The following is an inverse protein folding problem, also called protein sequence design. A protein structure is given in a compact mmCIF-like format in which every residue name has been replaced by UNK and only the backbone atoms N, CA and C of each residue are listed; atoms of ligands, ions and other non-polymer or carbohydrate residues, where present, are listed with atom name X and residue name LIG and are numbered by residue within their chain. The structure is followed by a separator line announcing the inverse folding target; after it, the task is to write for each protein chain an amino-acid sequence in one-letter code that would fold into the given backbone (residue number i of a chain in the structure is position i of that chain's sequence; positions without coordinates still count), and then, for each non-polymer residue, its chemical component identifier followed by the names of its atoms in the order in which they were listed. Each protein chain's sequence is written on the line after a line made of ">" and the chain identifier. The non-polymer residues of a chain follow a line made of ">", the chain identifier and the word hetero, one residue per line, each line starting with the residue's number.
data_IF_491561715602
#
_entry.id   IF_491561715602
#
_cell.length_a   1.000
_cell.length_b   1.000
_cell.length_c   1.000
_cell.angle_alpha   90.00
_cell.angle_beta   90.00
_cell.angle_gamma   90.00
#
_symmetry.space_group_name_H-M   'P 1'
#
loop_
_entity.id
_entity.type
_entity.pdbx_description
1 polymer ?
#
# COMPACT_ATOMS: atom_id res chain seq x y z
N UNK A 1 -32.03 1.93 -5.90
CA UNK A 1 -31.67 2.64 -6.13
C UNK A 1 -30.13 2.27 -5.64
N UNK A 2 -29.20 2.42 -6.85
CA UNK A 2 -27.86 1.96 -6.64
C UNK A 2 -27.02 2.60 -5.74
N UNK A 3 -26.33 1.85 -4.98
CA UNK A 3 -25.53 3.07 -3.75
C UNK A 3 -24.25 3.10 -4.29
N UNK A 4 -23.49 4.00 -4.69
CA UNK A 4 -21.90 4.11 -5.49
C UNK A 4 -21.07 3.44 -4.52
N UNK A 5 -20.21 2.58 -4.62
CA UNK A 5 -19.23 2.51 -4.23
C UNK A 5 -17.80 3.81 -3.73
N UNK A 6 -17.29 3.85 -2.75
CA UNK A 6 -16.36 4.61 -2.53
C UNK A 6 -14.68 4.28 -2.58
N UNK A 7 -14.41 5.25 -3.16
CA UNK A 7 -13.15 4.98 -3.95
C UNK A 7 -12.10 5.59 -3.55
N UNK A 8 -10.93 5.53 -3.71
CA UNK A 8 -9.79 6.01 -3.23
C UNK A 8 -8.47 5.27 -3.97
N UNK A 9 -7.45 6.59 -4.53
CA UNK A 9 -6.60 6.32 -5.06
C UNK A 9 -5.51 6.57 -4.51
N UNK A 10 -4.31 5.99 -3.87
CA UNK A 10 -3.32 6.29 -3.68
C UNK A 10 -2.36 6.36 -4.55
N UNK A 11 -1.19 7.64 -4.30
CA UNK A 11 -0.09 7.41 -5.13
C UNK A 11 1.07 7.70 -4.24
N UNK A 12 2.38 7.52 -5.07
CA UNK A 12 3.78 7.51 -4.58
C UNK A 12 3.92 9.01 -3.96
N UNK A 13 3.73 9.56 -2.69
CA UNK A 13 4.53 10.94 -2.42
C UNK A 13 5.95 10.95 -2.25
N UNK A 14 6.27 12.25 -2.64
CA UNK A 14 7.70 12.34 -2.24
C UNK A 14 8.60 12.60 -1.15
N UNK A 15 7.70 11.88 0.21
CA UNK A 15 8.25 11.72 1.57
C UNK A 15 9.34 10.65 1.40
N UNK A 16 10.16 10.83 1.93
CA UNK A 16 11.75 10.18 1.73
C UNK A 16 11.74 9.00 3.26
N UNK A 17 10.97 9.38 4.50
CA UNK A 17 11.31 8.91 5.72
C UNK A 17 10.36 7.38 5.38
N UNK A 18 9.85 7.03 4.68
CA UNK A 18 8.81 5.95 4.53
C UNK A 18 9.33 5.26 2.98
N UNK A 19 10.22 5.03 2.79
CA UNK A 19 10.82 5.14 1.51
C UNK A 19 12.31 4.65 1.93
N UNK A 20 12.55 3.27 1.08
CA UNK A 20 14.13 2.80 1.06
C UNK A 20 14.82 3.27 0.35
N UNK A 21 15.88 4.12 0.62
CA UNK A 21 16.78 4.65 0.17
C UNK A 21 18.15 4.24 -0.22
N UNK A 22 18.68 2.89 0.51
CA UNK A 22 20.27 2.27 0.37
C UNK A 22 19.87 1.99 -0.89
N UNK A 23 21.03 2.93 -1.57
CA UNK A 23 21.25 2.04 -3.37
C UNK A 23 19.89 2.10 -4.41
N UNK A 24 19.27 3.23 -4.30
CA UNK A 24 17.86 3.43 -4.70
C UNK A 24 18.15 4.68 -5.72
N UNK A 25 17.39 4.30 -7.05
CA UNK A 25 17.67 5.53 -7.87
C UNK A 25 15.99 5.88 -7.69
N UNK A 26 15.51 6.95 -7.57
CA UNK A 26 14.07 7.06 -7.52
C UNK A 26 13.68 8.54 -8.39
N UNK A 27 13.16 8.33 -9.82
CA UNK A 27 12.59 9.35 -10.64
C UNK A 27 10.85 9.32 -10.54
N UNK A 28 10.49 10.80 -10.13
CA UNK A 28 9.14 11.39 -10.13
C UNK A 28 8.90 11.73 -11.18
N UNK A 29 8.47 11.09 -12.46
CA UNK A 29 7.68 11.23 -13.44
C UNK A 29 6.85 12.24 -13.90
N UNK A 30 5.97 11.81 -12.98
CA UNK A 30 4.55 12.08 -12.82
C UNK A 30 4.18 11.98 -11.77
N UNK A 31 2.37 12.23 -11.10
CA UNK A 31 1.97 11.88 -10.34
C UNK A 31 1.92 10.26 -10.02
N UNK A 32 1.32 9.57 -10.76
CA UNK A 32 1.02 8.61 -11.43
C UNK A 32 2.03 7.79 -11.99
N UNK A 33 3.12 7.74 -11.98
CA UNK A 33 4.59 7.65 -12.84
C UNK A 33 5.48 7.90 -12.05
N UNK A 34 6.00 6.81 -10.80
CA UNK A 34 7.14 7.14 -10.06
C UNK A 34 8.29 5.52 -10.53
N UNK A 35 9.35 5.50 -11.43
CA UNK A 35 10.60 5.10 -11.61
C UNK A 35 11.63 4.89 -10.68
N UNK A 36 11.46 3.34 -10.26
CA UNK A 36 12.51 2.86 -8.81
C UNK A 36 13.65 2.34 -8.68
N UNK A 37 14.07 2.28 -9.00
CA UNK A 37 15.64 0.94 -9.49
C UNK A 37 16.58 1.10 -8.17
N UNK A 38 16.72 -0.26 -8.20
CA UNK A 38 17.93 -0.87 -6.85
C UNK A 38 17.99 -2.09 -6.62
N UNK A 39 19.70 -2.37 -7.37
CA UNK A 39 20.08 -3.43 -7.97
C UNK A 39 20.86 -3.63 -6.73
N UNK A 40 20.50 -3.79 -5.34
CA UNK A 40 21.19 -4.16 -4.57
C UNK A 40 20.03 -4.73 -3.15
N UNK A 41 19.19 -4.26 -4.13
CA UNK A 41 17.87 -4.30 -2.42
C UNK A 41 17.58 -5.94 -2.52
N UNK A 42 17.09 -6.95 -1.20
CA UNK A 42 17.54 -8.42 -1.15
C UNK A 42 15.56 -8.29 -1.56
N UNK A 43 15.45 -9.50 -1.33
CA UNK A 43 13.91 -10.15 -1.41
C UNK A 43 13.14 -9.68 -0.16
N UNK A 44 12.27 -9.11 0.44
CA UNK A 44 11.77 -9.33 1.77
C UNK A 44 12.08 -7.59 1.98
N UNK A 45 12.69 -6.95 1.57
CA UNK A 45 12.50 -5.65 1.63
C UNK A 45 11.58 -4.74 1.43
N UNK A 46 10.69 -4.14 2.95
CA UNK A 46 9.80 -3.31 2.67
C UNK A 46 10.11 -1.86 1.88
N UNK A 47 9.83 -1.48 0.82
CA UNK A 47 10.23 -0.59 -0.30
C UNK A 47 9.77 0.86 0.17
N UNK A 48 8.47 0.71 0.69
CA UNK A 48 7.60 2.11 0.61
C UNK A 48 6.29 1.60 1.28
N UNK A 49 6.15 2.58 2.46
CA UNK A 49 5.01 2.39 3.61
C UNK A 49 4.28 3.69 3.56
N UNK A 50 2.52 3.27 3.47
CA UNK A 50 1.59 4.24 3.30
C UNK A 50 1.04 4.06 4.98
N UNK A 51 0.71 5.33 5.16
CA UNK A 51 -0.03 4.93 6.30
C UNK A 51 -1.58 5.82 6.72
N UNK A 52 -2.27 5.01 7.77
CA UNK A 52 -3.57 5.62 7.87
C UNK A 52 -3.91 6.41 8.69
N UNK A 53 -2.57 6.89 9.52
CA UNK A 53 -2.75 7.83 10.43
C UNK A 53 -1.36 8.24 10.95
N UNK A 54 -1.01 9.49 11.42
CA UNK A 54 0.25 10.36 12.05
C UNK A 54 0.75 9.18 12.44
N UNK A 55 2.41 8.75 11.65
CA UNK A 55 3.10 7.98 12.42
C UNK A 55 4.34 9.03 12.93
N UNK A 56 4.30 9.37 14.48
CA UNK A 56 5.08 10.36 15.04
C UNK A 56 6.84 9.48 15.34
N UNK A 57 6.48 8.26 15.07
CA UNK A 57 7.86 7.79 15.28
C UNK A 57 8.64 7.38 14.53
N UNK A 58 8.04 7.60 13.12
CA UNK A 58 8.80 6.95 11.96
C UNK A 58 9.01 8.77 11.31
N UNK A 59 9.39 10.18 11.91
CA UNK A 59 9.45 10.93 11.43
C UNK A 59 7.68 12.02 10.78
N UNK A 60 6.94 11.92 11.65
CA UNK A 60 5.84 12.22 11.39
C UNK A 60 5.00 12.16 10.56
N UNK A 61 5.40 11.31 9.49
CA UNK A 61 4.83 11.00 8.14
C UNK A 61 3.14 11.45 8.32
N UNK A 62 2.62 12.15 7.35
CA UNK A 62 1.13 12.58 6.83
C UNK A 62 0.49 11.25 6.91
N UNK A 63 -0.74 11.13 6.74
CA UNK A 63 -1.65 9.87 6.42
C UNK A 63 -1.83 10.12 4.79
N UNK A 64 -1.56 9.24 4.74
CA UNK A 64 -2.32 9.43 3.07
C UNK A 64 -3.09 8.01 2.41
N UNK A 65 -3.90 7.29 3.35
CA UNK A 65 -4.42 5.85 3.34
C UNK A 65 -6.11 6.43 3.69
N UNK A 66 -7.02 6.02 2.71
CA UNK A 66 -8.26 6.27 3.23
C UNK A 66 -8.32 5.45 5.05
N UNK A 67 -9.39 5.92 5.44
CA UNK A 67 -10.04 5.16 6.80
C UNK A 67 -11.14 3.83 6.27
N UNK A 68 -10.54 2.77 6.93
CA UNK A 68 -11.91 1.92 6.76
C UNK A 68 -12.11 1.31 8.04
N UNK A 69 -13.61 1.12 7.63
CA UNK A 69 -14.08 0.18 9.13
C UNK A 69 -14.01 -1.24 9.15
N UNK A 70 -13.70 -1.77 10.46
CA UNK A 70 -14.15 -3.02 10.55
C UNK A 70 -15.36 -3.84 9.81
N UNK A 71 -15.05 -5.25 9.90
CA UNK A 71 -15.87 -6.00 9.17
C UNK A 71 -16.39 -5.39 7.62
N UNK A 72 -16.24 -4.84 7.02
CA UNK A 72 -16.43 -3.94 5.83
C UNK A 72 -15.65 -4.38 4.89
N UNK A 73 -16.31 -4.78 3.81
CA UNK A 73 -15.70 -5.30 2.48
C UNK A 73 -14.86 -4.40 1.81
N UNK A 74 -13.86 -4.35 0.94
CA UNK A 74 -13.10 -3.59 0.00
C UNK A 74 -11.87 -4.36 -0.81
N UNK A 75 -12.28 -3.64 -1.89
CA UNK A 75 -11.22 -3.94 -2.89
C UNK A 75 -10.27 -3.37 -3.20
N UNK A 76 -9.11 -4.01 -3.43
CA UNK A 76 -7.57 -3.25 -3.61
C UNK A 76 -7.38 -3.24 -4.50
N UNK A 77 -7.01 -2.79 -5.56
CA UNK A 77 -5.92 -2.95 -7.05
C UNK A 77 -4.87 -2.00 -6.64
N UNK A 78 -3.83 -2.67 -7.32
CA UNK A 78 -2.90 -2.17 -8.00
C UNK A 78 -2.07 -2.25 -9.24
N UNK A 79 -1.38 -0.91 -9.35
CA UNK A 79 -1.47 -0.43 -11.00
C UNK A 79 0.50 -0.21 -10.96
N UNK A 80 1.00 -1.32 -11.52
CA UNK A 80 2.78 -0.94 -11.24
C UNK A 80 3.33 -2.17 -12.60
N UNK A 81 4.38 -1.71 -12.99
CA UNK A 81 5.01 -2.27 -13.71
C UNK A 81 6.51 -2.71 -13.27
N UNK A 82 7.04 -3.88 -13.42
CA UNK A 82 8.04 -4.57 -12.76
C UNK A 82 9.21 -5.10 -13.90
N UNK A 83 10.18 -5.45 -13.71
CA UNK A 83 10.93 -5.75 -14.56
C UNK A 83 10.94 -7.46 -14.71
N UNK A 84 10.71 -8.15 -13.33
CA UNK A 84 10.16 -9.59 -12.54
C UNK A 84 8.52 -9.45 -12.54
N UNK A 85 8.17 -10.68 -13.29
CA UNK A 85 6.74 -10.72 -13.16
C UNK A 85 6.59 -11.23 -11.47
N UNK A 86 5.76 -10.89 -10.73
CA UNK A 86 5.41 -10.85 -9.31
C UNK A 86 6.58 -10.32 -8.91
N UNK A 87 7.27 -9.68 -8.80
CA UNK A 87 8.68 -9.22 -8.12
C UNK A 87 8.01 -8.62 -7.30
N UNK A 88 7.04 -7.51 -7.28
CA UNK A 88 6.98 -6.71 -6.52
C UNK A 88 5.34 -7.06 -5.81
N UNK A 89 4.89 -6.95 -4.29
CA UNK A 89 3.38 -6.82 -3.88
C UNK A 89 3.51 -5.93 -2.86
N UNK A 90 2.07 -5.46 -2.54
CA UNK A 90 1.26 -5.01 -1.77
C UNK A 90 0.71 -6.02 -0.25
N UNK A 91 1.35 -5.67 0.59
CA UNK A 91 0.79 -5.95 1.99
C UNK A 91 -0.08 -5.08 2.41
N UNK A 92 -0.67 -5.21 3.23
CA UNK A 92 -1.92 -4.58 3.92
C UNK A 92 -1.44 -5.03 5.49
N UNK A 93 -1.21 -3.83 6.58
CA UNK A 93 -1.24 -4.72 7.95
C UNK A 93 -1.85 -4.03 8.55
N UNK A 94 -2.97 -4.83 9.23
CA UNK A 94 -3.83 -3.79 10.22
C UNK A 94 -3.52 -3.89 11.75
N UNK A 95 -3.74 -2.84 12.20
CA UNK A 95 -2.82 -2.75 13.76
C UNK A 95 -4.16 -2.12 14.60
N UNK A 96 -4.15 -3.09 15.64
CA UNK A 96 -5.05 -2.68 16.62
C UNK A 96 -5.27 -1.27 17.61
N UNK A 97 -5.59 -1.04 18.63
CA UNK A 97 -5.37 0.41 19.24
C UNK A 97 -4.07 0.62 19.66
N UNK A 98 -3.57 -0.43 20.37
CA UNK A 98 -2.35 -0.12 21.19
C UNK A 98 -1.24 -0.94 20.26
N UNK A 99 -1.93 -0.91 18.66
CA UNK A 99 -0.28 -0.78 17.82
C UNK A 99 -0.37 -2.39 17.29
N UNK A 100 -1.22 -3.04 18.21
CA UNK A 100 -0.82 -4.69 18.05
C UNK A 100 -1.41 -4.99 16.37
N UNK A 101 -0.59 -6.34 15.82
CA UNK A 101 -1.33 -6.92 14.59
C UNK A 101 -2.14 -7.57 14.62
N UNK A 102 -3.42 -6.56 13.81
CA UNK A 102 -4.72 -7.62 14.08
C UNK A 102 -5.02 -8.40 12.69
N UNK A 103 -4.56 -8.49 11.95
CA UNK A 103 -4.63 -8.87 10.52
C UNK A 103 -3.42 -8.51 9.48
N UNK A 104 -3.24 -9.34 8.89
CA UNK A 104 -2.48 -8.72 7.14
C UNK A 104 -2.85 -9.20 6.24
N UNK A 105 -2.80 -8.80 5.07
CA UNK A 105 -3.16 -9.06 3.84
C UNK A 105 -2.21 -9.48 2.87
N UNK A 106 -1.48 -10.49 2.14
CA UNK A 106 -0.40 -10.13 0.43
C UNK A 106 -1.64 -10.00 -0.76
N UNK A 107 -1.09 -8.58 -1.16
CA UNK A 107 -1.71 -8.46 -2.43
C UNK A 107 -0.67 -9.19 -3.49
N UNK A 108 -1.17 -10.13 -3.68
CA UNK A 108 0.41 -10.67 -4.94
C UNK A 108 -0.17 -11.05 -6.38
N UNK A 109 -1.60 -10.64 -6.90
CA UNK A 109 -1.72 -9.94 -7.86
C UNK A 109 -2.87 -8.78 -7.84
N UNK A 110 -2.79 -8.20 -9.51
CA UNK A 110 -3.15 -7.10 -9.72
C UNK A 110 -4.46 -6.74 -8.50
N UNK A 111 -4.52 -7.36 -8.26
CA UNK A 111 -5.76 -7.10 -7.53
C UNK A 111 -6.84 -8.20 -6.45
N UNK A 112 -7.54 -7.94 -5.23
CA UNK A 112 -7.99 -8.40 -4.43
C UNK A 112 -9.15 -8.11 -3.85
N UNK A 113 -10.18 -9.06 -2.92
CA UNK A 113 -11.29 -8.57 -2.51
C UNK A 113 -10.72 -9.26 -0.84
N UNK A 114 -11.19 -7.50 -0.02
CA UNK A 114 -10.85 -8.34 1.35
C UNK A 114 -12.06 -7.69 2.71
N UNK A 115 -11.91 -8.07 3.23
CA UNK A 115 -12.71 -7.57 4.90
C UNK A 115 -12.15 -7.61 5.80
N UNK A 116 -12.15 -5.88 6.42
CA UNK A 116 -11.27 -5.48 7.42
C UNK A 116 -11.71 -5.90 8.54
N UNK A 117 -10.36 -6.37 9.43
CA UNK A 117 -10.61 -7.16 10.62
C UNK A 117 -11.45 -6.29 11.51
N UNK A 118 -11.94 -6.72 12.60
CA UNK A 118 -13.09 -6.40 13.27
C UNK A 118 -12.46 -4.97 14.33
N UNK A 119 -11.24 -5.60 14.77
CA UNK A 119 -10.67 -4.80 15.33
C UNK A 119 -9.52 -4.02 15.24
N UNK A 120 -9.50 -3.21 14.10
CA UNK A 120 -8.63 -2.30 13.39
C UNK A 120 -8.86 -1.28 13.37
N UNK A 121 -7.50 -0.55 14.17
CA UNK A 121 -7.86 0.90 14.37
C UNK A 121 -6.87 1.67 13.26
N UNK A 122 -6.13 1.33 12.56
CA UNK A 122 -5.35 1.58 11.74
C UNK A 122 -4.94 0.80 10.73
N UNK A 123 -4.21 0.95 10.08
CA UNK A 123 -3.73 0.02 8.87
C UNK A 123 -2.33 0.81 8.20
N UNK A 124 -1.61 -0.19 7.64
CA UNK A 124 -0.51 0.57 6.73
C UNK A 124 -0.40 -0.07 5.69
N UNK A 125 0.03 -0.03 4.33
CA UNK A 125 0.04 0.11 3.48
C UNK A 125 1.60 -0.37 2.62
N UNK A 126 2.20 -1.83 2.54
CA UNK A 126 3.63 -1.72 3.09
C UNK A 126 3.64 -2.66 0.81
N UNK A 127 5.16 -2.06 0.43
CA UNK A 127 5.14 -2.21 -1.21
C UNK A 127 6.44 -3.10 -0.64
N UNK A 128 6.21 -4.38 -0.93
CA UNK A 128 7.33 -5.23 -1.00
C UNK A 128 8.17 -5.74 -1.79
N UNK A 129 9.40 -5.73 -1.78
CA UNK A 129 10.10 -6.48 -2.98
C UNK A 129 10.16 -7.88 -3.11
N UNK A 130 10.12 -8.83 -3.96
CA UNK A 130 10.23 -10.20 -3.92
C UNK A 130 11.18 -10.41 -5.55
N UNK A 131 11.99 -9.91 -5.30
CA UNK A 131 12.85 -10.07 -6.69
C UNK A 131 13.00 -9.04 -7.34
N UNK A 132 12.24 -8.49 -7.85
CA UNK A 132 12.22 -7.22 -8.83
C UNK A 132 13.88 -6.15 -8.53
N UNK A 133 14.32 -5.95 -8.94
CA UNK A 133 14.84 -4.65 -8.47
C UNK A 133 15.03 -3.26 -9.82
N UNK A 134 13.61 -3.26 -10.46
CA UNK A 134 13.25 -1.56 -11.43
C UNK A 134 12.00 -2.16 -11.88
N UNK A 135 11.32 -0.99 -11.31
CA UNK A 135 9.66 -0.89 -11.21
C UNK A 135 9.12 0.88 -11.37
N UNK A 136 8.15 1.05 -12.55
CA UNK A 136 6.99 1.84 -12.55
C UNK A 136 5.92 1.78 -11.54
N UNK A 137 5.84 2.38 -10.52
CA UNK A 137 4.69 2.50 -9.45
C UNK A 137 3.50 4.08 -10.10
N UNK A 138 2.65 3.40 -10.29
CA UNK A 138 1.30 4.16 -10.67
C UNK A 138 0.32 4.94 -9.45
N UNK A 139 -0.29 3.58 -8.86
CA UNK A 139 -1.02 3.66 -8.02
C UNK A 139 -1.55 2.16 -7.33
N UNK A 140 -2.25 2.73 -6.11
CA UNK A 140 -3.26 1.78 -5.59
C UNK A 140 -4.29 1.93 -5.28
N UNK A 141 -6.02 1.59 -5.46
CA UNK A 141 -7.17 1.86 -5.25
C UNK A 141 -7.76 1.07 -4.34
N UNK A 142 -8.51 1.82 -3.17
CA UNK A 142 -8.70 1.10 -2.44
C UNK A 142 -10.84 1.44 -2.64
N UNK A 143 -11.78 0.63 -2.79
CA UNK A 143 -13.28 0.78 -3.33
C UNK A 143 -13.59 -0.12 -1.94
N UNK A 144 -14.28 0.69 -1.27
CA UNK A 144 -15.42 0.25 -0.21
C UNK A 144 -16.71 -0.55 -1.15
N UNK A 145 -16.72 -2.14 -0.84
CA UNK A 145 -17.99 -2.96 -1.23
C UNK A 145 -19.20 -3.01 -0.47
N UNK A 146 -19.93 -2.47 -1.05
CA UNK A 146 -21.41 -2.20 -0.23
C UNK A 146 -22.07 -3.90 -0.84
N UNK A 147 -22.22 -4.59 0.49
CA UNK A 147 -23.08 -6.03 0.23
C UNK A 147 -24.24 -5.47 0.23
N UNK A 148 -25.14 -6.01 -1.02
CA UNK A 148 -26.15 -6.43 -1.04
C UNK A 148 -27.14 -6.84 -0.48
N UNK A 149 -28.07 -6.73 0.58
CA UNK A 149 -28.48 -8.04 1.22
C UNK A 149 -29.46 -8.88 0.77
#
# INVERSE_FOLDING_TARGET
>A
MAKQDKQWTVYWNEYAADTYLYGTEIMFHAKDDVEFRNALMPPGTVIKTWYSMVNYQAGRIEPSLPMIDGECQYHVSVNLNCDVAEGIFLRLVFRGKNGEEAGSLVVDSAETDFRCPLKTYSYEAQLVCAGAHAFHFHSFTITERTEIS
#
